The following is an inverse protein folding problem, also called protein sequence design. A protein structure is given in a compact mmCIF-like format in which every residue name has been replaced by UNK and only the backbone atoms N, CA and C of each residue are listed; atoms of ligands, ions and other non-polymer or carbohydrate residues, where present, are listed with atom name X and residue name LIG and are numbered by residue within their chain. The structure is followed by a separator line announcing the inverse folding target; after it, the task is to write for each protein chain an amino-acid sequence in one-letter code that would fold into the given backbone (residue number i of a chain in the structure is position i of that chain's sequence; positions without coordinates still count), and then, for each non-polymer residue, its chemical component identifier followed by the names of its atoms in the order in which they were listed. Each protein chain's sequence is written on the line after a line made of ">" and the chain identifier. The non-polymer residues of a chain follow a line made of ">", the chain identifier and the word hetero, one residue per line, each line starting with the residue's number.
data_IF_095177445994
#
_entry.id   IF_095177445994
#
_cell.length_a   1.000
_cell.length_b   1.000
_cell.length_c   1.000
_cell.angle_alpha   90.00
_cell.angle_beta   90.00
_cell.angle_gamma   90.00
#
_symmetry.space_group_name_H-M   'P 1'
#
loop_
_entity.id
_entity.type
_entity.pdbx_description
1 polymer ?
#
# COMPACT_ATOMS: atom_id res chain seq x y z
N UNK A 1 23.79 -19.89 -58.84
CA UNK A 1 24.36 -19.57 -57.82
C UNK A 1 24.25 -17.59 -58.25
N UNK A 2 23.78 -17.00 -57.37
CA UNK A 2 23.17 -16.70 -56.05
C UNK A 2 22.02 -15.76 -55.85
N UNK A 3 20.95 -16.25 -55.38
CA UNK A 3 19.94 -15.37 -55.00
C UNK A 3 20.42 -14.38 -53.92
N UNK A 4 19.67 -13.16 -54.13
CA UNK A 4 19.66 -11.85 -52.82
C UNK A 4 18.86 -11.81 -52.19
N UNK A 5 18.46 -12.25 -50.86
CA UNK A 5 17.37 -12.38 -50.03
C UNK A 5 17.23 -10.73 -49.63
N UNK A 6 16.05 -10.33 -49.91
CA UNK A 6 15.43 -9.02 -48.87
C UNK A 6 14.94 -9.59 -47.86
N UNK A 7 15.90 -9.35 -47.09
CA UNK A 7 15.79 -9.67 -45.60
C UNK A 7 14.33 -8.51 -45.01
N UNK A 8 13.90 -9.04 -44.60
CA UNK A 8 11.85 -8.02 -44.08
C UNK A 8 12.85 -7.56 -42.45
N UNK A 9 12.51 -6.00 -42.57
CA UNK A 9 12.64 -5.46 -41.39
C UNK A 9 11.79 -5.48 -40.69
N UNK A 10 12.21 -6.33 -39.51
CA UNK A 10 11.04 -6.68 -38.34
C UNK A 10 10.66 -5.57 -37.72
N UNK A 11 9.44 -5.22 -37.68
CA UNK A 11 9.13 -3.95 -36.83
C UNK A 11 9.28 -4.43 -35.41
N UNK A 12 10.00 -4.23 -34.77
CA UNK A 12 10.41 -4.03 -32.93
C UNK A 12 9.92 -2.85 -32.58
N UNK A 13 8.17 -2.47 -32.06
CA UNK A 13 7.83 -1.41 -31.92
C UNK A 13 5.87 -1.62 -31.51
N UNK A 14 5.41 -2.45 -31.23
CA UNK A 14 4.42 -2.42 -30.64
C UNK A 14 4.47 -2.12 -29.35
N UNK A 15 4.52 -0.72 -28.69
CA UNK A 15 4.14 -0.11 -26.93
C UNK A 15 2.79 -1.02 -26.95
N UNK A 16 2.30 -1.24 -25.49
CA UNK A 16 0.59 -1.43 -25.30
C UNK A 16 -0.01 -0.42 -25.81
N UNK A 17 -0.87 -0.11 -27.07
CA UNK A 17 -1.75 0.76 -27.28
C UNK A 17 -3.00 0.17 -26.32
N UNK A 18 -3.61 1.33 -25.86
CA UNK A 18 -4.49 1.22 -24.83
C UNK A 18 -5.59 0.07 -25.20
N UNK A 19 -5.36 -0.65 -24.17
CA UNK A 19 -6.38 -2.10 -24.00
C UNK A 19 -7.41 -1.30 -23.61
N UNK A 20 -8.44 -0.51 -24.27
CA UNK A 20 -9.90 -0.67 -23.57
C UNK A 20 -9.97 -1.93 -23.01
N UNK A 21 -10.43 -2.04 -21.83
CA UNK A 21 -10.94 -3.66 -21.32
C UNK A 21 -12.73 -3.24 -21.45
N UNK A 22 -13.15 -3.60 -22.17
CA UNK A 22 -14.60 -3.91 -22.46
C UNK A 22 -14.93 -5.55 -22.31
N UNK A 23 -15.46 -5.42 -20.63
CA UNK A 23 -15.98 -6.76 -20.15
C UNK A 23 -16.92 -6.21 -20.63
N UNK A 24 -17.54 -7.15 -21.79
CA UNK A 24 -18.97 -7.09 -22.69
C UNK A 24 -19.72 -8.61 -22.03
N UNK A 25 -20.80 -8.37 -20.57
CA UNK A 25 -20.80 -9.21 -20.29
C UNK A 25 -22.67 -8.95 -20.63
N UNK A 26 -23.09 -9.55 -21.38
CA UNK A 26 -24.54 -9.50 -22.01
C UNK A 26 -25.50 -9.72 -20.83
N UNK A 27 -25.79 -8.67 -20.85
CA UNK A 27 -27.25 -8.35 -19.52
C UNK A 27 -27.09 -7.10 -18.68
N UNK A 28 -27.91 -6.45 -19.28
CA UNK A 28 -28.31 -4.64 -18.76
C UNK A 28 -28.53 -5.05 -17.79
N UNK A 29 -27.76 -5.09 -16.50
CA UNK A 29 -28.61 -4.47 -14.95
C UNK A 29 -28.33 -3.18 -14.78
N UNK A 30 -28.86 -1.97 -14.86
CA UNK A 30 -28.44 -0.69 -14.23
C UNK A 30 -27.14 -1.34 -12.92
N UNK A 31 -26.06 -0.56 -13.06
CA UNK A 31 -25.32 0.16 -12.60
C UNK A 31 -23.99 -1.04 -12.63
N UNK A 32 -23.55 -0.79 -14.11
CA UNK A 32 -22.09 -1.77 -14.50
C UNK A 32 -21.29 -0.71 -14.36
N UNK A 33 -20.10 -0.95 -13.81
CA UNK A 33 -19.18 0.12 -13.78
C UNK A 33 -17.89 -0.18 -14.98
N UNK A 34 -17.31 0.55 -15.30
CA UNK A 34 -16.16 0.39 -16.33
C UNK A 34 -14.92 0.46 -16.22
N UNK A 35 -14.32 -0.34 -16.48
CA UNK A 35 -12.32 -0.40 -15.80
C UNK A 35 -11.96 -0.18 -16.93
N UNK A 36 -11.36 0.96 -17.09
CA UNK A 36 -10.24 1.71 -18.03
C UNK A 36 -8.53 1.21 -17.55
N UNK A 37 -7.74 0.88 -18.61
CA UNK A 37 -6.83 1.04 -17.93
C UNK A 37 -5.84 1.93 -18.79
N UNK A 38 -4.96 2.93 -18.02
CA UNK A 38 -3.71 3.62 -19.17
C UNK A 38 -2.62 2.94 -18.72
N UNK A 39 -1.56 2.87 -19.02
CA UNK A 39 -0.52 3.46 -19.37
C UNK A 39 0.39 4.79 -18.91
N UNK A 40 1.02 4.81 -17.89
CA UNK A 40 1.77 5.75 -17.14
C UNK A 40 3.06 6.05 -18.20
N UNK A 41 3.25 7.09 -18.30
CA UNK A 41 4.31 7.63 -19.56
C UNK A 41 5.84 7.97 -19.17
N UNK A 42 6.74 7.42 -19.46
CA UNK A 42 7.87 7.77 -19.29
C UNK A 42 8.65 7.98 -19.59
N UNK A 43 10.04 9.27 -19.24
CA UNK A 43 10.71 9.87 -20.38
C UNK A 43 12.10 9.72 -20.12
N UNK A 44 12.71 9.43 -21.64
CA UNK A 44 14.07 9.20 -21.55
C UNK A 44 14.17 8.01 -21.81
N UNK A 45 16.12 7.86 -21.73
CA UNK A 45 16.62 6.38 -21.09
C UNK A 45 16.21 5.81 -19.89
N UNK A 46 14.65 5.41 -20.13
CA UNK A 46 14.01 4.24 -18.69
C UNK A 46 14.14 3.03 -19.01
N UNK A 47 14.69 1.91 -18.47
CA UNK A 47 14.37 0.82 -18.63
C UNK A 47 12.74 0.10 -18.29
N UNK A 48 12.56 -0.67 -18.98
CA UNK A 48 11.27 -1.26 -18.96
C UNK A 48 11.00 -2.43 -17.83
N UNK A 49 11.98 -1.71 -16.02
CA UNK A 49 11.57 -2.04 -15.15
C UNK A 49 11.55 -1.32 -13.95
N UNK A 50 10.47 -1.61 -12.86
CA UNK A 50 10.20 -0.81 -12.12
C UNK A 50 10.02 -1.64 -11.32
N UNK A 51 11.54 -1.94 -10.28
CA UNK A 51 11.01 -2.35 -9.32
C UNK A 51 10.54 -1.65 -8.10
N UNK A 52 9.05 -1.28 -7.76
CA UNK A 52 9.02 -0.23 -6.75
C UNK A 52 7.21 0.00 -6.78
N UNK A 53 6.67 -0.27 -5.20
CA UNK A 53 5.16 0.46 -5.20
C UNK A 53 5.28 1.43 -5.65
N UNK A 54 3.72 1.30 -6.24
CA UNK A 54 3.33 3.26 -7.10
C UNK A 54 2.35 3.83 -5.65
N UNK A 55 2.27 4.86 -5.63
CA UNK A 55 1.49 5.78 -4.10
C UNK A 55 0.63 6.63 -4.85
N UNK A 56 -0.62 6.59 -4.47
CA UNK A 56 -1.24 7.44 -5.61
C UNK A 56 -2.34 8.07 -4.56
N UNK A 57 -1.71 9.88 -4.35
CA UNK A 57 -2.88 10.59 -3.41
C UNK A 57 -4.40 11.08 -4.29
N UNK A 58 -5.16 11.15 -3.30
CA UNK A 58 -6.67 12.06 -3.45
C UNK A 58 -6.79 13.29 -4.85
N UNK A 59 -5.58 13.81 -5.39
CA UNK A 59 -5.58 14.57 -6.19
C UNK A 59 -4.73 13.40 -7.41
N UNK A 60 -4.87 12.71 -7.36
CA UNK A 60 -4.40 11.47 -8.88
C UNK A 60 -3.26 11.82 -9.22
N UNK A 61 -2.31 12.33 -8.23
CA UNK A 61 -0.26 12.37 -8.50
C UNK A 61 0.05 10.97 -8.12
N UNK A 62 0.73 10.39 -8.47
CA UNK A 62 1.66 9.23 -8.05
C UNK A 62 2.73 9.12 -8.19
N UNK A 63 3.51 8.78 -6.92
CA UNK A 63 4.98 8.33 -7.26
C UNK A 63 5.38 6.93 -7.11
N UNK A 64 6.78 7.33 -8.04
CA UNK A 64 7.50 5.52 -8.15
C UNK A 64 8.54 5.92 -8.46
N UNK A 65 9.28 4.87 -8.97
CA UNK A 65 10.56 4.88 -9.40
C UNK A 65 10.93 3.85 -11.13
N UNK A 66 11.94 4.88 -11.72
CA UNK A 66 12.34 4.43 -12.87
C UNK A 66 13.74 4.02 -12.89
N UNK A 67 13.73 3.21 -13.18
CA UNK A 67 15.31 2.18 -13.90
C UNK A 67 15.96 2.83 -14.82
N UNK A 68 17.28 2.98 -14.54
CA UNK A 68 17.86 3.81 -15.81
C UNK A 68 18.24 2.52 -16.93
N UNK A 69 17.75 3.23 -18.46
CA UNK A 69 18.02 2.01 -19.32
C UNK A 69 19.76 1.90 -19.85
N UNK A 70 20.53 2.89 -19.61
CA UNK A 70 21.96 2.85 -19.60
C UNK A 70 22.87 1.77 -18.47
N UNK A 71 21.82 1.96 -17.23
CA UNK A 71 22.80 1.43 -16.05
C UNK A 71 21.97 0.52 -14.73
N UNK A 72 21.47 -0.81 -15.35
CA UNK A 72 20.92 -1.98 -14.61
C UNK A 72 21.54 -1.51 -12.98
N UNK A 73 20.44 -1.45 -12.16
CA UNK A 73 20.28 -1.46 -10.63
C UNK A 73 20.34 0.04 -9.99
N UNK A 74 20.65 1.30 -11.06
CA UNK A 74 20.06 2.46 -10.93
C UNK A 74 18.83 3.03 -10.85
N UNK A 75 18.50 3.57 -9.76
CA UNK A 75 16.62 4.26 -9.96
C UNK A 75 16.58 5.36 -9.57
N UNK A 76 15.56 5.77 -9.76
CA UNK A 76 15.13 7.34 -9.40
C UNK A 76 14.01 7.48 -9.25
N UNK A 77 13.71 8.49 -8.37
CA UNK A 77 12.19 8.80 -7.43
C UNK A 77 11.48 9.52 -8.89
N UNK A 78 10.32 9.33 -8.88
CA UNK A 78 9.49 9.91 -10.24
C UNK A 78 8.04 10.37 -10.04
N UNK A 79 7.58 11.45 -10.23
CA UNK A 79 5.83 11.75 -9.64
C UNK A 79 5.29 11.54 -11.38
N UNK A 80 4.26 11.20 -11.30
CA UNK A 80 3.16 11.59 -12.15
C UNK A 80 1.94 12.49 -11.94
N UNK A 81 2.32 13.58 -12.57
CA UNK A 81 1.03 14.14 -12.28
C UNK A 81 0.31 14.64 -13.66
N UNK A 82 -1.00 14.52 -12.86
CA UNK A 82 -2.27 14.63 -14.08
C UNK A 82 -1.63 15.97 -15.15
N UNK A 83 -2.22 15.93 -16.23
CA UNK A 83 -1.99 17.04 -17.45
C UNK A 83 -3.48 16.22 -18.09
N UNK A 84 -3.83 17.52 -19.15
CA UNK A 84 -4.44 17.21 -20.32
C UNK A 84 -4.62 15.86 -21.00
N UNK A 85 -4.95 15.56 -20.91
CA UNK A 85 -4.45 13.62 -21.95
C UNK A 85 -4.29 12.74 -21.39
N UNK A 86 -3.87 12.79 -19.98
CA UNK A 86 -3.30 11.24 -19.53
C UNK A 86 -2.41 12.04 -17.77
N UNK A 87 -1.02 11.96 -17.52
CA UNK A 87 -0.33 12.42 -17.00
C UNK A 87 1.07 12.68 -17.56
N UNK A 88 1.71 13.38 -16.76
CA UNK A 88 3.10 13.95 -16.72
C UNK A 88 3.94 13.48 -16.24
N UNK A 89 4.90 12.52 -16.41
CA UNK A 89 6.03 12.63 -15.70
C UNK A 89 7.38 13.34 -15.66
N UNK A 90 7.54 13.35 -14.33
CA UNK A 90 8.99 14.54 -14.01
C UNK A 90 9.71 13.21 -12.78
N UNK A 91 11.13 13.91 -13.11
CA UNK A 91 12.41 12.78 -12.15
C UNK A 91 12.48 14.09 -11.11
N UNK A 92 12.30 13.64 -9.73
CA UNK A 92 12.56 14.46 -8.63
C UNK A 92 14.22 14.12 -8.07
N UNK A 93 15.03 13.33 -8.51
CA UNK A 93 15.93 12.71 -8.10
C UNK A 93 16.86 12.29 -9.38
N UNK A 94 18.62 12.23 -9.30
CA UNK A 94 19.15 11.35 -9.79
C UNK A 94 19.37 10.29 -9.94
N UNK A 95 19.66 9.35 -11.19
CA UNK A 95 19.68 7.66 -10.97
C UNK A 95 20.81 7.54 -9.83
N UNK A 96 20.54 7.15 -8.77
CA UNK A 96 21.39 6.19 -7.78
C UNK A 96 21.07 5.27 -7.00
N UNK A 97 21.93 4.25 -6.35
CA UNK A 97 21.51 3.22 -5.01
C UNK A 97 20.50 3.82 -4.17
N UNK A 98 19.01 3.71 -4.29
CA UNK A 98 18.54 4.19 -3.12
C UNK A 98 17.00 3.42 -3.63
N UNK A 99 16.14 3.57 -2.38
CA UNK A 99 14.31 2.58 -2.84
C UNK A 99 13.70 3.17 -1.40
N UNK A 100 12.77 3.28 -1.66
CA UNK A 100 11.22 3.69 -1.42
C UNK A 100 10.81 5.31 -1.21
N UNK A 101 9.65 5.53 -1.90
CA UNK A 101 8.38 6.42 -2.36
C UNK A 101 7.19 6.33 -2.05
N UNK A 102 6.70 7.62 -1.52
CA UNK A 102 4.98 7.65 -1.41
C UNK A 102 5.15 8.79 -1.00
N UNK A 103 3.83 9.10 -1.15
CA UNK A 103 3.26 10.55 -1.40
C UNK A 103 2.14 10.90 -0.67
N UNK A 104 1.84 12.30 -0.16
CA UNK A 104 1.28 12.71 0.60
C UNK A 104 0.01 13.79 0.12
N UNK A 105 -1.48 14.01 0.74
CA UNK A 105 -2.21 14.53 0.35
C UNK A 105 -1.89 16.13 0.84
N UNK A 106 -0.39 16.65 0.36
CA UNK A 106 -0.36 18.13 -0.55
C UNK A 106 0.71 17.74 -1.60
N UNK A 107 0.98 16.28 -1.70
CA UNK A 107 1.54 16.16 -3.05
C UNK A 107 3.07 16.39 -2.91
N UNK A 108 3.40 16.62 -1.96
CA UNK A 108 4.71 16.09 -1.12
C UNK A 108 5.42 14.51 -1.22
N UNK A 109 6.19 14.30 -1.95
CA UNK A 109 7.00 12.86 -2.22
C UNK A 109 8.04 12.98 -1.38
N UNK A 110 8.16 11.95 -0.19
CA UNK A 110 8.84 11.12 0.23
C UNK A 110 9.63 10.12 -0.35
N UNK A 111 11.48 10.66 -0.44
CA UNK A 111 11.97 8.88 -0.67
C UNK A 111 13.52 9.38 -0.70
N UNK A 112 13.66 8.72 -1.41
CA UNK A 112 15.62 8.58 -1.69
C UNK A 112 16.83 9.07 -2.67
N UNK A 113 17.46 9.93 -1.95
CA UNK A 113 18.49 10.77 -2.86
C UNK A 113 20.05 10.45 -2.27
N UNK A 114 20.25 9.43 -2.82
CA UNK A 114 21.86 8.52 -2.10
C UNK A 114 21.30 8.32 -0.96
N UNK A 115 22.24 8.63 0.31
CA UNK A 115 22.12 8.30 1.37
C UNK A 115 20.58 8.84 1.99
N UNK A 116 20.23 10.08 1.63
CA UNK A 116 19.58 10.90 2.09
C UNK A 116 18.40 10.79 2.20
N UNK A 117 17.22 10.77 3.03
CA UNK A 117 15.68 10.55 2.65
C UNK A 117 15.34 12.38 2.52
N UNK A 118 14.88 12.75 1.57
CA UNK A 118 14.50 13.80 1.15
C UNK A 118 12.96 13.83 0.86
N UNK A 119 12.02 14.92 1.37
CA UNK A 119 10.89 15.21 0.89
C UNK A 119 10.83 16.66 -0.45
N UNK A 120 10.44 15.79 -1.31
CA UNK A 120 10.13 16.68 -2.81
C UNK A 120 8.82 17.40 -2.39
N UNK A 121 8.96 18.74 -2.82
CA UNK A 121 7.43 19.70 -2.79
C UNK A 121 6.60 19.32 -3.65
N UNK A 122 5.79 19.62 -4.28
CA UNK A 122 4.41 19.84 -5.21
C UNK A 122 5.19 20.17 -6.57
N UNK A 123 6.09 20.95 -6.20
CA UNK A 123 6.77 21.68 -7.44
C UNK A 123 7.88 21.08 -7.59
N UNK A 124 8.42 19.74 -6.82
CA UNK A 124 9.32 18.90 -7.05
C UNK A 124 11.05 19.82 -6.80
N UNK A 125 11.07 20.35 -6.22
CA UNK A 125 11.66 20.86 -5.43
C UNK A 125 12.03 20.20 -3.95
N UNK A 126 13.52 20.21 -3.34
CA UNK A 126 13.85 20.42 -2.22
C UNK A 126 13.14 21.34 -0.94
N UNK A 127 12.09 20.56 -0.31
CA UNK A 127 11.07 20.88 1.05
C UNK A 127 12.38 20.82 2.22
N UNK A 128 12.62 19.77 2.65
CA UNK A 128 13.33 19.37 3.46
C UNK A 128 14.21 17.88 3.17
N UNK A 129 15.53 17.99 3.83
CA UNK A 129 16.46 16.92 4.05
C UNK A 129 15.74 16.75 5.31
N UNK A 130 15.44 15.00 5.98
CA UNK A 130 15.50 14.23 6.83
C UNK A 130 16.55 13.76 7.36
N UNK A 131 17.20 14.46 8.85
CA UNK A 131 18.08 14.05 9.56
C UNK A 131 18.29 13.10 9.98
N UNK A 132 19.32 12.12 10.06
CA UNK A 132 19.34 10.60 10.63
C UNK A 132 19.10 10.96 12.24
N UNK A 133 18.71 9.74 12.34
CA UNK A 133 18.79 9.92 14.07
C UNK A 133 20.49 9.33 14.15
N UNK A 134 21.00 10.53 15.36
CA UNK A 134 22.45 10.26 15.87
C UNK A 134 22.72 8.54 16.58
N UNK A 135 23.39 8.02 16.14
CA UNK A 135 24.05 6.34 16.74
C UNK A 135 23.24 5.87 16.16
N UNK A 136 22.20 5.34 14.82
CA UNK A 136 21.27 4.71 14.12
C UNK A 136 21.81 4.29 13.09
N UNK A 137 21.82 3.16 12.59
CA UNK A 137 22.84 2.82 11.15
C UNK A 137 21.72 2.41 10.39
N UNK A 138 20.55 2.06 10.77
CA UNK A 138 19.46 1.70 9.93
C UNK A 138 17.94 1.84 10.15
N UNK A 139 17.71 2.70 8.78
CA UNK A 139 16.52 3.39 9.29
C UNK A 139 15.39 2.61 8.40
N UNK A 140 13.99 2.40 9.46
CA UNK A 140 12.63 1.15 9.00
C UNK A 140 12.14 2.62 8.77
N UNK A 141 11.99 3.26 7.95
CA UNK A 141 11.04 4.20 7.58
C UNK A 141 9.66 3.21 7.54
N UNK A 142 8.24 4.31 8.31
CA UNK A 142 6.90 3.33 8.43
C UNK A 142 6.35 4.48 7.74
N UNK A 143 6.34 5.39 8.15
CA UNK A 143 4.79 6.45 7.94
C UNK A 143 5.41 7.65 7.56
N UNK A 144 4.38 8.58 6.47
CA UNK A 144 5.08 10.51 6.54
C UNK A 144 3.42 10.56 6.31
N UNK A 145 3.14 11.89 6.65
CA UNK A 145 2.19 12.49 6.66
C UNK A 145 2.24 14.08 5.93
N UNK A 146 0.99 14.55 6.11
CA UNK A 146 1.10 16.36 5.32
C UNK A 146 1.54 17.36 6.09
N UNK A 147 1.66 17.44 7.26
CA UNK A 147 3.02 18.06 7.76
C UNK A 147 4.28 17.87 7.41
N UNK A 148 4.61 16.66 7.33
CA UNK A 148 5.49 16.84 6.25
C UNK A 148 6.41 16.06 7.33
N UNK A 149 5.89 15.16 8.54
CA UNK A 149 6.52 14.52 9.69
C UNK A 149 6.73 13.11 8.91
N UNK A 150 7.78 12.63 9.57
CA UNK A 150 8.40 11.51 8.54
C UNK A 150 8.30 10.46 10.35
N UNK A 151 8.09 9.12 10.23
CA UNK A 151 8.36 8.06 11.65
C UNK A 151 8.61 7.24 10.27
N UNK A 152 10.16 6.42 12.09
CA UNK A 152 11.08 5.43 11.62
C UNK A 152 10.80 5.01 12.57
N UNK A 153 11.45 3.88 12.66
CA UNK A 153 12.15 2.52 13.68
C UNK A 153 14.13 2.83 13.45
N UNK A 154 14.17 2.99 15.01
CA UNK A 154 15.96 2.65 15.21
C UNK A 154 16.53 1.44 14.29
N UNK A 155 17.21 1.10 13.51
CA UNK A 155 17.68 -0.25 13.09
C UNK A 155 18.91 -0.69 14.33
N UNK A 156 19.06 -1.36 15.52
CA UNK A 156 20.01 -2.53 15.36
C UNK A 156 21.56 -2.06 16.22
N UNK A 157 21.22 -1.45 17.90
CA UNK A 157 21.83 -1.72 18.42
C UNK A 157 21.65 -3.05 19.45
N UNK A 158 22.92 -4.05 19.09
CA UNK A 158 22.96 -5.01 20.16
C UNK A 158 22.22 -6.55 20.01
N UNK A 159 22.55 -7.55 19.49
CA UNK A 159 22.53 -8.99 19.14
C UNK A 159 20.97 -9.52 19.53
N UNK A 160 20.64 -8.85 19.56
CA UNK A 160 18.60 -9.64 19.07
C UNK A 160 18.10 -9.08 17.67
N UNK A 161 18.70 -7.94 17.09
CA UNK A 161 18.38 -7.65 15.44
C UNK A 161 16.45 -6.94 15.35
N UNK A 162 16.12 -6.32 16.71
CA UNK A 162 15.01 -5.77 16.61
C UNK A 162 14.74 -4.57 16.71
N UNK A 163 13.79 -3.24 16.42
CA UNK A 163 13.63 -2.08 16.79
C UNK A 163 13.68 -1.69 18.39
N UNK A 164 14.25 -0.45 18.87
CA UNK A 164 14.13 -0.15 19.99
C UNK A 164 13.03 0.58 20.56
N UNK A 165 13.36 1.86 19.55
CA UNK A 165 12.94 3.08 19.76
C UNK A 165 12.30 3.60 18.11
N UNK A 166 10.92 4.39 18.20
CA UNK A 166 10.35 5.42 17.65
C UNK A 166 10.80 6.29 17.81
N UNK A 167 10.84 7.03 15.91
CA UNK A 167 11.39 8.41 15.89
C UNK A 167 10.45 8.66 14.78
N UNK A 168 10.38 10.51 15.44
CA UNK A 168 9.36 10.91 14.54
C UNK A 168 10.10 12.24 14.47
N UNK A 169 10.48 12.19 12.80
CA UNK A 169 11.55 13.54 12.63
C UNK A 169 10.08 14.45 12.18
N UNK A 170 9.92 15.98 12.57
CA UNK A 170 9.47 17.39 12.23
C UNK A 170 10.39 18.33 11.80
N UNK A 171 9.51 19.03 10.17
CA UNK A 171 10.04 20.16 9.91
C UNK A 171 10.93 20.94 10.73
N UNK A 172 11.63 21.32 10.18
CA UNK A 172 12.94 22.55 11.32
C UNK A 172 14.35 21.49 12.14
N UNK A 173 14.16 20.11 11.80
CA UNK A 173 15.04 19.41 12.47
C UNK A 173 14.59 18.99 13.66
N UNK A 174 13.52 18.90 14.09
CA UNK A 174 12.79 18.17 15.03
C UNK A 174 13.18 17.29 15.47
N UNK A 175 13.70 16.57 16.09
CA UNK A 175 13.79 14.85 16.40
C UNK A 175 13.14 14.66 17.26
N UNK A 176 11.76 13.60 17.84
CA UNK A 176 11.37 13.53 18.71
C UNK A 176 11.24 12.11 19.28
N UNK A 177 11.79 11.32 20.20
CA UNK A 177 12.54 9.91 20.78
C UNK A 177 11.63 9.84 22.04
N UNK A 178 10.39 10.54 22.84
CA UNK A 178 10.34 10.74 23.79
C UNK A 178 9.72 9.81 24.59
N UNK A 179 9.48 8.66 23.97
CA UNK A 179 8.26 7.61 23.80
C UNK A 179 9.19 6.20 23.06
N UNK A 180 8.29 4.92 24.06
CA UNK A 180 7.81 4.84 25.08
C UNK A 180 9.37 4.04 26.31
N UNK A 181 9.37 5.06 27.58
CA UNK A 181 10.75 4.59 28.61
C UNK A 181 10.74 3.37 29.18
N UNK A 182 9.72 2.98 29.40
CA UNK A 182 9.12 1.85 30.17
C UNK A 182 8.97 0.13 29.61
N UNK A 183 8.99 0.23 27.70
CA UNK A 183 8.55 -1.18 27.81
C UNK A 183 10.72 -1.27 27.05
N UNK A 184 11.08 -2.83 27.99
CA UNK A 184 12.15 -3.19 27.36
C UNK A 184 12.74 -3.86 26.11
N UNK A 185 11.26 -3.70 25.42
CA UNK A 185 11.04 -4.65 24.29
C UNK A 185 10.80 -3.72 22.99
N UNK A 186 10.93 -4.56 21.72
CA UNK A 186 10.50 -4.10 20.37
C UNK A 186 9.43 -2.91 20.14
N UNK A 187 9.84 -1.79 19.53
CA UNK A 187 9.10 -0.34 18.99
C UNK A 187 8.88 -0.52 17.73
N UNK A 188 7.53 -1.10 17.13
CA UNK A 188 7.49 -0.99 15.66
C UNK A 188 6.53 0.21 15.50
N UNK A 189 6.65 1.29 15.49
CA UNK A 189 5.32 2.62 14.47
C UNK A 189 4.95 1.90 13.06
N UNK A 190 4.02 1.68 13.45
CA UNK A 190 3.28 1.27 11.81
C UNK A 190 2.46 2.77 11.47
N UNK A 191 2.25 3.28 11.43
CA UNK A 191 1.26 4.84 10.89
C UNK A 191 1.58 5.72 11.85
N UNK A 192 1.10 7.17 11.10
CA UNK A 192 0.95 8.34 11.02
C UNK A 192 0.04 9.02 10.45
N UNK A 193 -0.54 9.43 11.45
CA UNK A 193 -2.31 10.22 10.97
C UNK A 193 -1.46 11.53 10.31
N UNK A 194 -2.51 12.34 10.00
CA UNK A 194 -2.05 14.29 9.93
C UNK A 194 -2.63 14.87 11.03
N UNK A 195 -2.77 14.09 12.05
CA UNK A 195 -2.78 14.65 13.56
C UNK A 195 -1.05 14.62 14.05
N UNK A 196 -0.28 14.10 13.34
CA UNK A 196 1.04 14.10 14.10
C UNK A 196 0.50 12.47 14.93
N UNK A 197 -0.35 11.92 15.28
CA UNK A 197 -0.75 11.07 16.45
C UNK A 197 0.13 9.46 15.51
N UNK A 198 1.05 8.47 16.19
CA UNK A 198 1.45 7.13 15.37
C UNK A 198 0.85 6.33 16.66
N UNK A 199 0.27 5.17 15.51
CA UNK A 199 -0.08 4.05 16.02
C UNK A 199 1.03 2.89 15.75
N UNK A 200 1.07 1.97 16.80
CA UNK A 200 2.14 0.90 16.20
C UNK A 200 2.07 -0.39 17.40
N UNK A 201 3.11 -1.05 17.33
CA UNK A 201 3.28 -2.35 18.46
C UNK A 201 4.31 -2.26 18.87
N UNK A 202 4.26 -2.55 20.03
CA UNK A 202 4.82 -2.94 21.25
C UNK A 202 5.32 -4.61 21.76
N UNK A 203 6.47 -5.41 21.06
CA UNK A 203 6.65 -6.49 21.50
C UNK A 203 7.52 -6.77 22.23
N UNK A 204 7.24 -7.67 23.43
CA UNK A 204 8.14 -8.18 24.47
C UNK A 204 7.62 -9.32 25.64
N UNK A 205 7.70 -9.00 27.03
CA UNK A 205 7.09 -9.81 27.61
C UNK A 205 5.13 -9.36 27.81
N UNK A 206 4.92 -9.01 27.81
CA UNK A 206 3.65 -8.21 27.48
C UNK A 206 3.61 -7.18 25.86
N UNK A 207 2.86 -8.55 24.90
CA UNK A 207 2.67 -7.76 23.38
C UNK A 207 1.78 -6.80 23.28
N UNK A 208 1.43 -5.18 22.81
CA UNK A 208 0.38 -4.48 22.78
C UNK A 208 0.01 -3.64 21.70
N UNK A 209 -0.49 -3.26 21.21
CA UNK A 209 -0.85 -1.70 20.72
C UNK A 209 -0.34 -0.78 21.36
N UNK A 210 -0.05 0.32 20.77
CA UNK A 210 0.25 1.43 21.27
C UNK A 210 -0.30 3.07 20.84
N UNK A 211 -0.69 3.86 20.94
CA UNK A 211 -0.98 4.74 20.29
C UNK A 211 -0.51 6.31 20.85
N UNK A 212 0.33 6.72 20.09
CA UNK A 212 1.49 8.30 20.54
C UNK A 212 1.15 9.53 19.69
N UNK A 213 0.64 10.43 20.68
CA UNK A 213 -0.04 11.48 20.67
C UNK A 213 1.31 12.39 20.22
N UNK A 214 2.59 12.39 20.89
CA UNK A 214 3.67 13.16 20.83
C UNK A 214 4.33 13.75 21.93
N UNK A 215 3.49 13.44 22.76
CA UNK A 215 3.64 13.76 24.50
C UNK A 215 3.53 11.98 25.21
N UNK A 216 2.86 11.30 24.89
CA UNK A 216 2.25 10.69 25.77
C UNK A 216 2.06 9.21 24.76
N UNK A 217 2.81 8.13 25.30
CA UNK A 217 2.15 6.53 24.61
C UNK A 217 0.91 6.16 25.44
N UNK A 218 -0.10 5.41 24.89
CA UNK A 218 -1.54 4.95 25.47
C UNK A 218 -1.26 3.43 24.80
N UNK A 219 -1.26 2.28 25.59
CA UNK A 219 -0.90 1.21 25.43
C UNK A 219 -2.87 0.98 24.99
N UNK A 220 -2.90 0.21 23.72
CA UNK A 220 -4.21 -0.23 23.52
C UNK A 220 -4.60 -1.82 23.54
N UNK A 221 -5.42 -1.96 23.86
CA UNK A 221 -5.62 -3.06 24.64
C UNK A 221 -7.12 -3.79 23.74
N UNK A 222 -8.00 -4.91 23.41
CA UNK A 222 -8.42 -5.71 22.78
C UNK A 222 -9.32 -5.44 23.68
N UNK A 223 -11.00 -5.91 22.98
CA UNK A 223 -12.05 -6.18 24.26
C UNK A 223 -11.77 -6.64 25.45
N UNK A 224 -12.60 -6.46 26.75
CA UNK A 224 -12.37 -7.54 27.80
C UNK A 224 -11.17 -7.18 28.36
N UNK A 225 -10.04 -6.09 27.96
CA UNK A 225 -8.70 -6.07 27.91
C UNK A 225 -7.38 -7.35 27.69
N UNK A 226 -7.97 -7.72 26.36
CA UNK A 226 -7.30 -8.97 25.60
C UNK A 226 -6.09 -8.05 25.06
N UNK A 227 -5.00 -9.37 24.95
CA UNK A 227 -3.64 -9.25 24.63
C UNK A 227 -3.76 -8.55 23.02
N UNK A 228 -3.18 -7.73 22.47
CA UNK A 228 -2.41 -6.95 21.14
C UNK A 228 -1.58 -7.55 20.60
N UNK A 229 -1.70 -8.49 19.36
CA UNK A 229 -0.35 -8.77 18.61
C UNK A 229 0.12 -7.55 17.55
N UNK A 230 -0.68 -6.83 17.22
CA UNK A 230 -0.68 -6.08 16.27
C UNK A 230 -1.34 -4.72 15.79
N UNK A 231 -0.96 -3.38 15.83
CA UNK A 231 -2.06 -2.48 14.95
C UNK A 231 -1.68 -2.76 13.62
N UNK A 232 -2.45 -2.94 12.95
CA UNK A 232 -2.49 -3.08 11.52
C UNK A 232 -2.89 -2.63 10.84
N UNK A 233 -4.09 -1.54 10.90
CA UNK A 233 -4.50 -0.12 10.49
C UNK A 233 -4.90 1.11 11.16
N UNK A 234 -4.57 2.14 10.76
CA UNK A 234 -4.66 3.15 11.36
C UNK A 234 -5.40 4.38 10.64
N UNK A 235 -6.18 5.61 10.97
CA UNK A 235 -6.88 6.34 10.20
C UNK A 235 -6.83 7.71 10.94
N UNK A 236 -6.93 8.57 9.99
CA UNK A 236 -6.59 10.54 10.80
C UNK A 236 -8.23 10.78 11.74
N UNK A 237 -8.85 10.02 11.48
CA UNK A 237 -9.86 9.80 13.03
C UNK A 237 -9.36 9.46 14.21
N UNK A 238 -8.14 8.76 14.31
CA UNK A 238 -7.42 8.49 15.37
C UNK A 238 -8.19 6.89 15.98
N UNK A 239 -8.64 5.94 14.58
CA UNK A 239 -9.57 4.48 14.88
C UNK A 239 -8.15 3.98 14.41
N UNK A 240 -7.91 2.44 15.19
CA UNK A 240 -6.59 2.03 15.02
C UNK A 240 -7.45 0.62 15.02
N UNK A 241 -6.87 -0.55 14.31
CA UNK A 241 -7.15 -2.06 13.65
C UNK A 241 -6.33 -2.84 14.50
N UNK A 242 -6.89 -3.58 15.85
CA UNK A 242 -5.55 -4.29 15.93
C UNK A 242 -5.81 -5.91 15.41
N UNK A 243 -5.33 -6.75 16.04
CA UNK A 243 -5.29 -8.33 15.51
C UNK A 243 -5.01 -8.67 17.01
N UNK A 244 -6.18 -9.68 17.80
CA UNK A 244 -5.78 -10.30 19.39
C UNK A 244 -5.40 -12.00 18.14
N UNK A 245 -4.37 -12.63 17.94
CA UNK A 245 -3.60 -13.62 17.61
C UNK A 245 -3.83 -14.52 17.97
N UNK A 246 -3.74 -14.93 19.02
CA UNK A 246 -4.50 -16.21 20.11
C UNK A 246 -5.58 -16.50 20.31
N UNK A 247 -6.60 -15.61 19.76
CA UNK A 247 -8.06 -15.88 19.56
C UNK A 247 -8.20 -15.84 17.91
N UNK A 248 -7.83 -15.29 17.26
CA UNK A 248 -7.88 -14.82 15.60
C UNK A 248 -8.61 -13.99 15.70
N UNK A 249 -8.67 -12.54 16.16
CA UNK A 249 -9.83 -12.05 16.05
C UNK A 249 -9.04 -10.81 15.85
N UNK A 250 -10.16 -9.67 15.12
CA UNK A 250 -9.74 -8.69 14.73
C UNK A 250 -10.63 -7.73 15.74
N UNK A 251 -9.96 -6.63 15.87
CA UNK A 251 -10.82 -5.29 16.48
C UNK A 251 -10.81 -3.78 16.16
N UNK A 252 -11.26 -2.91 16.44
CA UNK A 252 -11.36 -1.83 16.20
C UNK A 252 -11.23 -0.97 17.32
N UNK A 253 -10.27 -0.11 17.86
CA UNK A 253 -9.74 1.05 18.82
C UNK A 253 -10.36 2.27 17.84
N UNK A 254 -10.92 3.28 19.49
CA UNK A 254 -11.45 4.41 19.11
C UNK A 254 -11.85 5.02 20.35
N UNK A 255 -11.19 6.39 21.22
CA UNK A 255 -11.35 6.84 21.72
C UNK A 255 -11.40 5.99 23.81
N UNK A 256 -10.74 5.03 23.86
CA UNK A 256 -10.42 3.96 25.02
C UNK A 256 -11.64 3.00 24.92
N UNK A 257 -12.37 2.93 23.78
CA UNK A 257 -13.44 1.59 23.48
C UNK A 257 -12.95 0.71 22.48
N UNK A 258 -12.39 -0.68 22.74
CA UNK A 258 -12.37 -1.48 21.67
C UNK A 258 -13.51 -2.39 21.21
N UNK A 259 -14.01 -2.70 20.07
CA UNK A 259 -14.99 -3.54 19.64
C UNK A 259 -14.40 -4.33 18.73
N UNK A 260 -14.76 -5.94 18.91
CA UNK A 260 -14.31 -6.87 18.22
C UNK A 260 -15.48 -6.82 16.74
N UNK A 261 -14.83 -6.97 16.01
CA UNK A 261 -15.30 -7.45 14.19
C UNK A 261 -16.26 -8.12 14.05
N UNK A 262 -15.83 -9.15 14.55
CA UNK A 262 -16.59 -10.40 14.30
C UNK A 262 -15.53 -11.41 13.34
N UNK A 263 -16.43 -12.58 12.43
CA UNK A 263 -15.64 -13.05 11.93
C UNK A 263 -16.88 -13.37 10.74
N UNK A 264 -16.43 -14.34 9.41
CA UNK A 264 -17.40 -14.31 8.60
C UNK A 264 -18.03 -16.38 8.71
N UNK A 265 -17.86 -16.89 10.13
CA UNK A 265 -18.79 -17.71 10.39
C UNK A 265 -17.55 -19.45 10.34
N UNK A 266 -16.57 -18.91 10.32
CA UNK A 266 -15.23 -20.25 10.57
C UNK A 266 -14.45 -20.40 11.47
N UNK A 267 -14.99 -19.49 12.82
CA UNK A 267 -14.85 -19.20 14.11
C UNK A 267 -13.21 -18.61 14.12
N UNK A 268 -12.45 -17.69 12.84
CA UNK A 268 -11.53 -17.18 13.09
C UNK A 268 -11.36 -15.88 11.61
N UNK A 269 -10.95 -15.05 12.34
CA UNK A 269 -10.42 -13.76 11.58
C UNK A 269 -8.51 -13.41 11.77
N UNK A 270 -8.26 -13.51 10.43
CA UNK A 270 -6.31 -13.80 10.63
C UNK A 270 -6.18 -12.58 9.80
N UNK A 271 -5.16 -11.89 10.34
CA UNK A 271 -4.43 -10.76 9.49
C UNK A 271 -2.89 -11.71 10.43
N UNK A 272 -2.34 -12.20 9.41
CA UNK A 272 -0.95 -12.34 9.74
C UNK A 272 -0.21 -11.44 9.95
N UNK A 273 0.74 -11.03 10.78
CA UNK A 273 1.11 -9.70 12.03
C UNK A 273 2.02 -9.19 10.50
N UNK A 274 2.32 -9.30 9.07
CA UNK A 274 2.40 -8.86 8.17
C UNK A 274 1.59 -7.07 8.08
N UNK A 275 1.64 -6.27 8.06
CA UNK A 275 0.60 -5.33 8.36
C UNK A 275 0.23 -4.65 6.85
N UNK A 276 0.27 -5.62 5.97
CA UNK A 276 -0.35 -5.45 4.63
C UNK A 276 -1.66 -6.03 4.18
N UNK A 277 -2.15 -6.82 5.05
CA UNK A 277 -3.36 -7.10 4.67
C UNK A 277 -4.65 -7.11 5.66
N UNK A 278 -5.01 -5.71 6.08
CA UNK A 278 -6.13 -5.02 6.29
C UNK A 278 -5.80 -3.49 6.48
N UNK A 279 -6.69 -2.57 6.43
CA UNK A 279 -7.09 -1.59 6.14
C UNK A 279 -8.12 -0.37 6.73
N UNK A 280 -8.08 0.28 7.19
CA UNK A 280 -9.28 1.29 7.76
C UNK A 280 -9.01 2.51 6.71
N UNK A 281 -10.22 2.74 5.81
CA UNK A 281 -10.41 4.35 5.46
C UNK A 281 -11.20 5.51 6.43
N UNK A 282 -11.32 6.71 5.63
CA UNK A 282 -11.74 7.63 6.70
C UNK A 282 -12.75 7.46 6.65
N UNK A 283 -13.70 6.70 6.17
CA UNK A 283 -15.22 6.36 6.90
C UNK A 283 -15.14 5.24 8.15
N UNK A 284 -13.70 4.78 8.47
CA UNK A 284 -14.24 3.64 9.62
C UNK A 284 -14.70 2.34 9.06
N UNK A 285 -14.54 2.26 8.04
CA UNK A 285 -14.89 1.00 7.11
C UNK A 285 -13.66 0.11 7.23
N UNK A 286 -13.59 -0.71 7.07
CA UNK A 286 -11.95 -2.28 7.93
C UNK A 286 -12.03 -2.92 7.07
N UNK A 287 -11.00 -3.26 6.13
CA UNK A 287 -11.00 -4.52 5.12
C UNK A 287 -10.07 -5.66 5.76
N UNK A 288 -10.10 -6.91 5.59
CA UNK A 288 -9.53 -7.71 6.13
C UNK A 288 -9.71 -9.17 5.66
N UNK A 289 -8.93 -10.28 5.84
CA UNK A 289 -9.61 -11.71 5.51
C UNK A 289 -9.80 -12.36 6.86
N UNK A 290 -10.80 -13.19 6.26
CA UNK A 290 -11.54 -14.32 7.27
C UNK A 290 -12.21 -15.36 6.79
N UNK A 291 -11.84 -16.45 7.71
CA UNK A 291 -12.57 -18.12 7.58
C UNK A 291 -14.25 -17.52 7.32
N UNK A 292 -14.84 -18.50 6.22
CA UNK A 292 -16.09 -18.65 6.34
C UNK A 292 -16.43 -19.71 6.94
N UNK A 293 -17.68 -20.24 6.63
CA UNK A 293 -18.46 -21.37 7.62
C UNK A 293 -17.73 -22.76 6.83
N UNK A 294 -17.54 -22.42 5.65
CA UNK A 294 -16.82 -23.40 4.41
C UNK A 294 -15.53 -23.93 5.03
N UNK A 295 -14.71 -23.20 6.25
CA UNK A 295 -13.16 -22.91 6.18
C UNK A 295 -12.60 -22.56 5.23
N UNK A 296 -13.13 -21.72 4.23
CA UNK A 296 -12.27 -21.01 2.83
C UNK A 296 -11.87 -19.44 3.53
N UNK A 297 -11.09 -19.06 3.36
CA UNK A 297 -10.50 -17.88 3.94
C UNK A 297 -11.09 -16.79 2.75
N UNK A 298 -12.12 -15.67 2.98
CA UNK A 298 -12.12 -15.01 2.06
C UNK A 298 -11.93 -13.46 2.34
N UNK A 299 -11.87 -12.77 1.53
CA UNK A 299 -11.51 -11.05 2.12
C UNK A 299 -12.81 -10.67 2.70
N UNK A 300 -13.34 -9.31 3.44
CA UNK A 300 -14.28 -9.15 4.55
C UNK A 300 -14.01 -7.29 4.10
N UNK A 301 -15.25 -6.64 4.28
CA UNK A 301 -15.32 -5.58 4.38
C UNK A 301 -16.30 -5.28 5.49
N UNK A 302 -15.95 -5.10 6.70
CA UNK A 302 -16.65 -4.34 8.19
C UNK A 302 -16.71 -3.16 7.99
N UNK A 303 -18.11 -2.44 8.03
CA UNK A 303 -18.89 -1.52 8.27
C UNK A 303 -20.14 -1.35 9.66
N UNK A 304 -19.34 -0.74 10.16
CA UNK A 304 -20.88 0.00 11.84
C UNK A 304 -21.28 -1.49 12.10
N UNK A 305 -20.18 -2.59 12.34
CA UNK A 305 -20.61 -3.61 12.93
C UNK A 305 -21.21 -4.74 12.53
N UNK A 306 -21.76 -4.01 11.24
CA UNK A 306 -21.61 -5.84 10.00
C UNK A 306 -20.03 -6.07 9.03
N UNK A 307 -19.70 -7.52 9.47
CA UNK A 307 -18.94 -7.78 8.61
C UNK A 307 -19.66 -8.78 7.18
N UNK A 308 -19.07 -8.29 5.85
CA UNK A 308 -19.39 -8.50 4.75
C UNK A 308 -18.36 -9.18 3.90
N UNK A 309 -18.73 -10.54 3.58
CA UNK A 309 -18.19 -11.12 2.55
C UNK A 309 -17.75 -10.46 1.17
N UNK A 310 -17.03 -10.17 0.63
CA UNK A 310 -16.76 -10.02 -0.59
C UNK A 310 -16.07 -10.93 -1.89
N UNK A 311 -15.88 -12.23 -1.01
CA UNK A 311 -15.93 -12.97 -2.32
C UNK A 311 -14.45 -13.81 -2.74
N UNK A 312 -14.11 -14.46 -3.80
CA UNK A 312 -12.82 -14.55 -4.21
C UNK A 312 -12.98 -14.59 -5.59
N UNK A 313 -11.79 -14.48 -6.83
CA UNK A 313 -11.87 -14.75 -7.63
C UNK A 313 -12.08 -16.20 -8.85
N UNK A 314 -12.74 -16.97 -7.49
CA UNK A 314 -13.05 -18.55 -7.42
C UNK A 314 -12.08 -19.64 -7.42
N UNK A 315 -11.17 -19.24 -7.59
CA UNK A 315 -9.58 -20.02 -7.06
C UNK A 315 -9.64 -20.76 -5.73
N UNK A 316 -8.69 -22.09 -5.17
CA UNK A 316 -8.54 -21.81 -3.90
C UNK A 316 -8.27 -21.26 -2.73
N UNK A 317 -8.94 -21.11 -2.07
CA UNK A 317 -8.57 -20.13 -1.12
C UNK A 317 -8.12 -20.28 0.51
N UNK A 318 -7.49 -21.50 0.69
CA UNK A 318 -7.18 -22.54 1.52
C UNK A 318 -6.28 -21.68 2.49
N UNK A 319 -5.89 -20.96 2.27
CA UNK A 319 -4.28 -20.05 2.76
C UNK A 319 -4.74 -19.15 2.88
N UNK A 320 -3.80 -17.93 3.91
CA UNK A 320 -4.08 -16.75 4.33
C UNK A 320 -3.08 -15.76 2.96
N UNK A 321 -2.19 -16.69 2.09
CA UNK A 321 -1.76 -16.14 1.48
C UNK A 321 -2.11 -16.06 -0.36
N UNK A 322 -2.99 -16.98 -0.23
CA UNK A 322 -4.03 -17.48 -1.57
C UNK A 322 -4.97 -15.82 -1.58
N UNK A 323 -5.36 -14.91 -0.47
CA UNK A 323 -6.43 -13.93 -0.72
C UNK A 323 -6.46 -13.09 0.25
N UNK A 324 -5.75 -11.90 -0.08
CA UNK A 324 -5.84 -10.65 1.02
C UNK A 324 -6.47 -9.15 0.35
N UNK A 325 -6.80 -8.60 1.19
CA UNK A 325 -7.13 -7.51 1.03
C UNK A 325 -6.09 -6.10 1.33
N UNK A 326 -6.19 -5.20 0.95
CA UNK A 326 -4.79 -4.49 0.72
C UNK A 326 -4.85 -2.72 1.24
N UNK A 327 -6.25 -2.33 0.28
CA UNK A 327 -6.55 -1.18 0.59
C UNK A 327 -8.40 -0.96 0.89
N UNK A 328 -8.76 0.14 1.21
CA UNK A 328 -9.96 0.70 1.01
C UNK A 328 -10.12 1.78 0.67
N UNK A 329 -10.78 2.86 -0.07
CA UNK A 329 -10.69 3.96 -0.02
C UNK A 329 -12.28 4.58 0.39
N UNK A 330 -12.64 5.85 0.48
CA UNK A 330 -13.90 6.41 1.32
C UNK A 330 -14.94 6.20 0.09
N UNK A 331 -15.20 5.76 -1.19
CA UNK A 331 -16.21 4.99 -2.08
C UNK A 331 -16.21 4.04 -1.28
N UNK A 332 -15.74 2.93 -0.68
CA UNK A 332 -15.81 2.04 0.32
C UNK A 332 -15.82 0.73 -0.87
N UNK A 333 -14.70 1.29 -1.92
CA UNK A 333 -14.14 0.14 -2.94
C UNK A 333 -12.87 -0.59 -2.53
N UNK A 334 -12.65 -1.65 -2.29
CA UNK A 334 -11.37 -2.55 -1.94
C UNK A 334 -11.14 -2.97 -3.02
N UNK A 335 -9.05 -3.10 -2.54
CA UNK A 335 -8.29 -3.63 -3.60
C UNK A 335 -7.73 -4.65 -3.01
N UNK A 336 -7.07 -5.76 -3.63
CA UNK A 336 -6.91 -6.94 -3.29
C UNK A 336 -6.21 -8.13 -4.17
N UNK A 337 -5.76 -8.96 -3.88
CA UNK A 337 -5.46 -10.13 -4.84
C UNK A 337 -5.92 -11.33 -4.14
N UNK A 338 -6.45 -12.10 -5.52
CA UNK A 338 -7.33 -13.77 -5.13
C UNK A 338 -6.58 -14.40 -6.20
N UNK A 339 -6.36 -15.79 -5.82
CA UNK A 339 -6.93 -16.91 -6.63
C UNK A 339 -7.19 -17.05 -8.15
N UNK A 340 -7.34 -17.31 -8.79
CA UNK A 340 -8.24 -17.54 -9.61
C UNK A 340 -8.43 -19.06 -10.43
N UNK A 341 -9.32 -19.46 -10.59
CA UNK A 341 -9.68 -21.35 -10.57
C UNK A 341 -8.65 -21.97 -11.17
N UNK A 342 -7.33 -21.27 -12.30
CA UNK A 342 -6.23 -22.00 -12.50
C UNK A 342 -5.24 -22.23 -11.61
N UNK A 343 -5.13 -20.90 -10.15
CA UNK A 343 -4.36 -21.00 -8.99
C UNK A 343 -3.52 -19.63 -9.21
N UNK A 344 -3.82 -18.95 -10.17
CA UNK A 344 -2.81 -17.70 -10.67
C UNK A 344 -3.13 -16.59 -9.47
N UNK A 345 -2.72 -15.35 -9.40
CA UNK A 345 -3.04 -14.73 -8.35
C UNK A 345 -3.06 -13.52 -9.20
N UNK A 346 -4.19 -12.90 -9.01
CA UNK A 346 -4.29 -11.70 -9.76
C UNK A 346 -5.34 -10.26 -8.81
N UNK A 347 -5.00 -9.41 -8.95
CA UNK A 347 -5.44 -8.40 -8.40
C UNK A 347 -6.57 -8.21 -9.10
N UNK A 348 -7.49 -7.23 -7.92
CA UNK A 348 -8.86 -7.80 -7.83
C UNK A 348 -9.27 -6.12 -7.32
N UNK A 349 -10.40 -5.34 -7.89
CA UNK A 349 -11.18 -4.53 -6.94
C UNK A 349 -12.90 -4.99 -6.41
N UNK A 350 -13.12 -4.94 -5.40
CA UNK A 350 -14.65 -4.95 -5.16
C UNK A 350 -15.60 -3.31 -5.46
N UNK A 351 -16.39 -3.39 -6.19
CA UNK A 351 -17.17 -2.29 -5.76
C UNK A 351 -18.72 -3.25 -5.82
N UNK A 352 -19.21 -2.64 -4.85
CA UNK A 352 -20.99 -2.45 -4.54
C UNK A 352 -21.14 -3.86 -4.57
N UNK A 353 -20.50 -4.83 -3.92
CA UNK A 353 -20.83 -6.38 -4.28
C UNK A 353 -20.85 -7.36 -5.10
N UNK A 354 -19.12 -6.94 -6.37
CA UNK A 354 -19.37 -7.08 -7.07
C UNK A 354 -17.51 -6.94 -7.20
N UNK A 355 -17.09 -8.37 -7.42
CA UNK A 355 -15.40 -8.54 -7.61
C UNK A 355 -15.21 -8.40 -9.54
N UNK A 356 -13.61 -7.43 -9.27
CA UNK A 356 -13.72 -6.88 -10.50
C UNK A 356 -12.14 -7.39 -10.81
N UNK A 357 -12.00 -8.57 -11.73
CA UNK A 357 -10.55 -8.96 -12.14
C UNK A 357 -9.68 -7.86 -12.61
N UNK A 358 -8.27 -7.20 -12.29
CA UNK A 358 -7.65 -6.42 -12.78
C UNK A 358 -6.27 -6.96 -13.77
N UNK A 359 -5.99 -8.07 -13.74
CA UNK A 359 -5.24 -8.89 -14.37
C UNK A 359 -5.10 -8.64 -16.06
N UNK A 360 -4.35 -8.16 -16.37
CA UNK A 360 -4.51 -7.93 -17.92
C UNK A 360 -3.84 -9.48 -19.16
N UNK A 361 -4.97 -9.52 -19.62
CA UNK A 361 -4.57 -11.29 -20.42
C UNK A 361 -3.56 -10.94 -21.56
N UNK A 362 -2.52 -11.90 -21.41
CA UNK A 362 -1.24 -12.43 -22.02
C UNK A 362 -0.41 -11.31 -21.36
N UNK A 363 -0.36 -10.62 -19.98
CA UNK A 363 0.76 -10.04 -19.33
C UNK A 363 1.33 -11.21 -18.37
N UNK A 364 2.63 -11.14 -18.07
CA UNK A 364 3.17 -12.25 -17.19
C UNK A 364 2.77 -12.20 -16.01
N UNK A 365 2.57 -10.65 -15.73
CA UNK A 365 1.82 -10.27 -14.08
C UNK A 365 1.34 -9.08 -13.90
N UNK A 366 0.78 -8.61 -13.35
CA UNK A 366 -0.45 -7.61 -12.97
C UNK A 366 -0.29 -7.01 -12.04
N UNK A 367 0.38 -6.72 -11.21
CA UNK A 367 -0.15 -6.01 -9.73
C UNK A 367 -0.58 -4.61 -9.70
N UNK A 368 -1.44 -4.40 -8.53
CA UNK A 368 -2.33 -3.20 -7.99
C UNK A 368 -1.87 -2.89 -6.29
N UNK A 369 -1.42 -1.50 -6.73
CA UNK A 369 -0.45 -1.12 -5.27
C UNK A 369 -1.53 -0.43 -4.55
N UNK A 370 -1.81 0.45 -4.62
CA UNK A 370 -2.79 1.62 -4.47
C UNK A 370 -3.77 2.15 -4.88
N UNK A 371 -4.61 2.82 -3.96
CA UNK A 371 -6.44 3.30 -4.60
C UNK A 371 -6.48 4.46 -4.13
N UNK A 372 -7.26 5.68 -4.63
CA UNK A 372 -7.49 6.75 -3.88
C UNK A 372 -9.05 6.79 -3.97
N UNK A 373 -9.41 8.24 -2.99
CA UNK A 373 -10.72 8.41 -2.75
C UNK A 373 -11.64 8.83 -4.30
N UNK A 374 -10.94 8.70 -5.39
CA UNK A 374 -11.65 8.58 -6.88
C UNK A 374 -11.79 7.65 -6.93
N UNK A 375 -11.02 6.57 -6.67
CA UNK A 375 -11.27 5.02 -7.21
C UNK A 375 -10.44 5.10 -8.39
N UNK A 376 -9.41 5.55 -8.50
CA UNK A 376 -8.06 5.63 -9.56
C UNK A 376 -6.92 4.64 -8.44
N UNK A 377 -6.91 3.49 -9.42
CA UNK A 377 -5.69 2.59 -8.70
C UNK A 377 -5.45 2.27 -9.47
N UNK A 378 -3.48 2.28 -9.01
CA UNK A 378 -1.97 2.09 -9.71
C UNK A 378 -1.52 1.31 -9.51
N UNK A 379 -0.03 0.85 -10.32
CA UNK A 379 -0.27 -0.76 -10.31
C UNK A 379 1.04 -0.80 -11.10
N UNK A 380 1.51 -2.59 -11.39
CA UNK A 380 2.44 -2.66 -12.81
C UNK A 380 1.74 -3.98 -13.52
N UNK A 381 2.21 -3.69 -15.03
CA UNK A 381 1.80 -4.98 -15.80
C UNK A 381 3.32 -5.30 -16.82
N UNK A 382 3.52 -6.61 -16.10
CA UNK A 382 4.59 -6.98 -17.07
C UNK A 382 4.43 -7.67 -18.18
N UNK A 383 5.08 -7.24 -19.04
CA UNK A 383 5.38 -8.20 -20.41
C UNK A 383 6.51 -8.65 -20.78
N UNK A 384 6.63 -9.50 -21.73
CA UNK A 384 8.02 -9.80 -22.50
C UNK A 384 8.27 -8.57 -22.83
N UNK A 385 7.82 -7.74 -23.35
CA UNK A 385 8.71 -6.31 -23.74
C UNK A 385 9.02 -5.53 -21.99
N UNK A 386 8.44 -5.97 -20.89
CA UNK A 386 9.21 -5.84 -19.54
C UNK A 386 7.80 -5.14 -18.71
N UNK A 387 8.25 -4.26 -17.61
CA UNK A 387 7.29 -4.31 -16.66
C UNK A 387 6.85 -3.11 -16.83
N UNK A 388 6.00 -2.00 -17.20
CA UNK A 388 4.83 -0.73 -17.07
C UNK A 388 3.90 -0.20 -15.77
N UNK A 389 4.44 0.68 -15.41
CA UNK A 389 3.34 1.77 -14.61
C UNK A 389 1.97 1.76 -15.11
N UNK A 390 0.65 1.40 -14.50
CA UNK A 390 -0.91 1.89 -15.32
C UNK A 390 -1.54 2.17 -13.92
N UNK A 391 -2.20 2.95 -14.31
CA UNK A 391 -3.74 3.66 -14.08
C UNK A 391 -4.84 3.27 -14.20
N UNK A 392 -5.92 2.22 -12.97
CA UNK A 392 -6.81 1.70 -13.79
C UNK A 392 -7.85 3.08 -13.31
N UNK A 393 -8.99 3.08 -13.49
CA UNK A 393 -10.37 4.13 -13.51
C UNK A 393 -11.16 3.61 -13.41
N UNK A 394 -12.06 3.49 -12.13
CA UNK A 394 -13.05 3.39 -12.45
C UNK A 394 -14.68 4.09 -12.90
N UNK A 395 -15.00 3.93 -14.12
CA UNK A 395 -16.25 5.15 -14.40
C UNK A 395 -17.62 4.58 -14.32
N UNK A 396 -18.05 5.30 -14.10
CA UNK A 396 -19.58 4.62 -13.44
C UNK A 396 -20.37 5.67 -15.23
N UNK A 397 -21.48 4.80 -15.46
CA UNK A 397 -22.02 5.38 -16.30
C UNK A 397 -23.61 6.34 -15.70
#
# INVERSE_FOLDING_TARGET
>A
MRGRSRSAAVLTGLGLAAMALVASATAEAAGSATIRMAELPLNGDVAPSSRSGLDINDRGQITGMTESAAQRGQFRVVRWDPAPGGHRVRALSPYQEGYRTSINERGDVLGRNGADLVIWDRNGQVAATVAPVPDVKAEWLLSFNDRRQVMWADGIAQLSGLPTRAVRWSPGGRIDTSHPPEHTGTVIPERLNNRGIAAGSLWGAQSTGFVWDGRTVTAVLGPGGSEVSSLVGFNDRGQSVGVMEAQGRMFVHHRGRSVDLGDLGGGWAWSHPIAAHAAINGKGQIVGVSATASGEVHPFLWDKGKMTDLGTLGGPAANWGDVFATAVNDLGQVLGTSKTPDGESHPFVWDRGRIHDLHVPGSISTTATDINDRGQIVGTVTTQSGTRPVIWTIERS
#
